data_IF_137452807590
#
_entry.id   IF_137452807590
#
_cell.length_a   1.000
_cell.length_b   1.000
_cell.length_c   1.000
_cell.angle_alpha   90.00
_cell.angle_beta   90.00
_cell.angle_gamma   90.00
#
_symmetry.space_group_name_H-M   'P 1'
#
loop_
_entity.id
_entity.type
_entity.pdbx_description
1 polymer ?
#
# COMPACT_ATOMS: atom_id res chain seq x y z
N UNK A 1 39.77 29.62 8.34
CA UNK A 1 38.03 29.28 8.13
C UNK A 1 37.64 28.33 9.30
N UNK A 2 37.54 28.14 9.90
CA UNK A 2 37.19 27.06 11.23
C UNK A 2 35.07 27.36 11.09
N UNK A 3 34.43 26.23 10.66
CA UNK A 3 33.01 26.15 10.38
C UNK A 3 32.78 25.08 11.71
N UNK A 4 32.43 25.90 12.86
CA UNK A 4 31.61 25.74 13.84
C UNK A 4 30.62 24.12 13.78
N UNK A 5 30.56 22.96 14.72
CA UNK A 5 29.95 21.42 14.54
C UNK A 5 29.02 22.13 16.22
N UNK A 6 27.84 22.57 14.89
CA UNK A 6 26.82 22.80 16.41
C UNK A 6 25.29 21.84 16.20
N UNK A 7 25.48 20.92 17.43
CA UNK A 7 24.43 20.20 18.67
C UNK A 7 23.27 19.47 17.55
N UNK A 8 23.51 18.67 17.49
CA UNK A 8 22.10 17.35 16.65
C UNK A 8 22.18 16.91 18.33
N UNK A 9 21.54 17.63 19.31
CA UNK A 9 20.68 17.10 20.66
C UNK A 9 19.21 17.92 20.68
N UNK A 10 18.39 17.64 20.34
CA UNK A 10 16.77 18.17 20.21
C UNK A 10 16.46 16.94 20.24
N UNK A 11 16.31 15.80 20.49
CA UNK A 11 14.97 14.75 20.56
C UNK A 11 14.19 15.39 21.74
N UNK A 12 13.70 16.12 21.42
CA UNK A 12 12.55 17.01 22.47
C UNK A 12 10.92 15.87 22.35
N UNK A 13 10.51 15.73 23.22
CA UNK A 13 9.09 15.47 23.73
C UNK A 13 7.87 15.66 22.54
N UNK A 14 7.76 14.32 21.73
CA UNK A 14 6.43 14.44 20.83
C UNK A 14 4.98 14.69 21.89
N UNK A 15 4.83 16.14 21.35
CA UNK A 15 3.37 16.70 22.08
C UNK A 15 2.36 15.71 22.50
N UNK A 16 1.49 15.70 23.65
CA UNK A 16 0.18 14.92 23.53
C UNK A 16 -1.09 15.85 23.65
N UNK A 17 -1.35 15.76 22.29
CA UNK A 17 -2.49 16.56 21.71
C UNK A 17 -2.74 16.91 20.38
N UNK A 18 -2.78 16.09 19.63
CA UNK A 18 -3.35 16.61 18.33
C UNK A 18 -4.56 15.39 17.83
N UNK A 19 -5.86 15.75 17.59
CA UNK A 19 -7.07 15.32 17.41
C UNK A 19 -7.02 15.43 15.90
N UNK A 20 -6.16 15.23 14.97
CA UNK A 20 -6.36 15.89 13.47
C UNK A 20 -6.47 14.90 13.00
N UNK A 21 -7.95 14.65 12.69
CA UNK A 21 -7.98 13.21 11.45
C UNK A 21 -8.01 12.34 11.21
N UNK A 22 -7.31 11.46 11.86
CA UNK A 22 -6.76 9.95 11.17
C UNK A 22 -7.99 9.36 10.41
N UNK A 23 -8.42 9.77 9.29
CA UNK A 23 -9.71 8.56 8.68
C UNK A 23 -8.90 7.02 8.56
N UNK A 24 -7.56 6.51 9.10
CA UNK A 24 -7.12 5.74 9.07
C UNK A 24 -6.92 4.89 10.39
N UNK A 25 -8.06 4.08 10.93
CA UNK A 25 -7.72 3.33 12.13
C UNK A 25 -6.11 3.02 13.01
N UNK A 26 -6.10 3.58 13.66
CA UNK A 26 -4.37 3.06 14.07
C UNK A 26 -4.04 1.62 14.71
N UNK A 27 -5.53 0.89 14.41
CA UNK A 27 -4.98 -0.48 14.54
C UNK A 27 -4.66 -1.25 13.62
N UNK A 28 -4.09 -0.89 12.57
CA UNK A 28 -3.41 -1.80 10.83
C UNK A 28 -1.85 -2.13 12.18
N UNK A 29 -1.50 -1.46 13.14
CA UNK A 29 -0.17 -1.59 13.79
C UNK A 29 0.01 -2.36 14.29
N UNK A 30 -0.36 -4.34 13.81
CA UNK A 30 -0.15 -5.47 14.69
C UNK A 30 1.13 -5.34 15.51
N UNK A 31 1.15 -5.42 16.32
CA UNK A 31 2.30 -5.67 17.49
C UNK A 31 3.66 -6.81 16.74
N UNK A 32 4.60 -5.62 16.69
CA UNK A 32 5.89 -6.00 16.05
C UNK A 32 6.85 -6.25 17.19
N UNK A 33 6.33 -7.42 18.31
CA UNK A 33 7.09 -7.61 19.38
C UNK A 33 7.50 -8.86 18.83
N UNK A 34 9.43 -9.18 18.81
CA UNK A 34 9.42 -10.51 18.22
C UNK A 34 10.15 -10.96 19.07
N UNK A 35 9.44 -12.24 19.81
CA UNK A 35 10.26 -13.03 20.29
C UNK A 35 11.55 -13.51 20.32
N UNK A 36 12.55 -12.77 21.23
CA UNK A 36 14.05 -12.88 21.58
C UNK A 36 14.62 -14.04 20.77
N UNK A 37 13.60 -15.11 21.02
CA UNK A 37 13.92 -16.06 20.45
C UNK A 37 13.92 -16.61 19.14
N UNK A 38 13.59 -15.62 18.68
CA UNK A 38 13.12 -15.90 16.72
C UNK A 38 14.09 -14.30 16.27
N UNK A 39 15.22 -13.83 16.27
CA UNK A 39 15.50 -13.23 15.43
C UNK A 39 16.29 -12.98 13.91
N UNK A 40 16.09 -14.45 13.61
CA UNK A 40 16.49 -14.79 12.28
C UNK A 40 15.36 -14.38 11.61
N UNK A 41 13.84 -14.45 12.16
CA UNK A 41 12.92 -14.61 10.75
C UNK A 41 11.57 -13.48 11.59
N UNK A 42 12.16 -12.09 11.56
CA UNK A 42 11.46 -11.22 12.10
C UNK A 42 10.04 -10.85 11.04
N UNK A 43 9.31 -10.26 11.92
CA UNK A 43 8.17 -9.97 11.38
C UNK A 43 7.92 -9.13 10.34
N UNK A 44 8.48 -7.86 9.96
CA UNK A 44 9.17 -6.95 9.63
C UNK A 44 9.61 -7.81 8.18
N UNK A 45 10.44 -8.65 8.45
CA UNK A 45 10.98 -9.24 7.13
C UNK A 45 10.22 -10.09 6.40
N UNK A 46 9.04 -10.91 6.88
CA UNK A 46 8.09 -11.23 6.14
C UNK A 46 6.73 -10.17 5.61
N UNK A 47 7.21 -9.40 5.75
CA UNK A 47 5.96 -8.61 5.46
C UNK A 47 6.76 -7.59 4.40
N UNK A 48 8.04 -7.19 4.42
CA UNK A 48 9.09 -6.82 3.37
C UNK A 48 8.87 -7.69 2.05
N UNK A 49 9.12 -8.89 2.54
CA UNK A 49 9.10 -10.00 1.47
C UNK A 49 8.12 -9.98 0.26
N UNK A 50 6.94 -9.71 1.42
CA UNK A 50 5.31 -9.77 0.46
C UNK A 50 6.02 -8.19 -0.14
N UNK A 51 5.74 -7.62 0.11
CA UNK A 51 5.70 -5.98 -0.17
C UNK A 51 6.82 -5.97 -1.71
N UNK A 52 7.93 -6.55 -1.45
CA UNK A 52 8.90 -7.35 -2.67
C UNK A 52 8.50 -6.92 -3.79
N UNK A 53 7.49 -9.11 -4.05
CA UNK A 53 6.60 -9.44 -4.96
C UNK A 53 5.63 -8.33 -5.45
N UNK A 54 4.79 -7.45 -4.77
CA UNK A 54 4.09 -5.99 -5.36
C UNK A 54 4.83 -5.34 -6.24
N UNK A 55 6.11 -5.24 -5.46
CA UNK A 55 6.64 -3.71 -6.49
C UNK A 55 7.06 -5.26 -7.61
N UNK A 56 7.90 -5.37 -7.67
CA UNK A 56 8.26 -6.50 -9.21
C UNK A 56 6.66 -6.43 -9.76
N UNK A 57 5.59 -7.05 -9.75
CA UNK A 57 4.40 -7.13 -10.55
C UNK A 57 4.00 -5.70 -11.04
N UNK A 58 4.21 -4.08 -10.16
CA UNK A 58 3.82 -3.20 -10.48
C UNK A 58 4.98 -2.60 -11.29
N UNK A 59 6.29 -2.65 -11.28
CA UNK A 59 7.30 -2.83 -12.26
C UNK A 59 6.59 -3.75 -13.82
N UNK A 60 6.28 -4.37 -13.61
CA UNK A 60 6.00 -4.90 -14.66
C UNK A 60 5.04 -4.74 -15.58
N UNK A 61 3.82 -4.21 -14.70
CA UNK A 61 2.70 -3.78 -15.11
C UNK A 61 2.84 -2.10 -15.76
N UNK A 62 3.79 -1.81 -15.18
CA UNK A 62 4.33 -0.16 -15.76
C UNK A 62 4.67 -0.12 -16.71
N UNK A 63 5.74 -1.48 -17.19
CA UNK A 63 6.42 -1.53 -18.66
C UNK A 63 5.39 -2.20 -19.75
N UNK A 64 4.33 -2.39 -19.41
CA UNK A 64 3.19 -3.10 -20.37
C UNK A 64 2.38 -1.90 -20.70
N UNK A 65 2.14 -1.12 -19.86
CA UNK A 65 1.57 0.01 -19.98
C UNK A 65 2.24 0.97 -20.70
N UNK A 66 3.66 1.17 -20.18
CA UNK A 66 4.13 2.13 -21.78
C UNK A 66 4.05 1.45 -23.01
N UNK A 67 4.33 0.38 -23.11
CA UNK A 67 4.43 -0.65 -24.52
C UNK A 67 2.70 -0.15 -24.80
N UNK A 68 1.90 -0.63 -24.18
CA UNK A 68 0.94 -0.62 -24.83
C UNK A 68 0.64 0.79 -25.54
N UNK A 69 0.54 1.88 -24.78
CA UNK A 69 0.93 3.51 -24.92
C UNK A 69 1.39 3.16 -26.28
N UNK A 70 2.69 3.12 -26.70
CA UNK A 70 3.66 3.71 -27.53
C UNK A 70 2.60 2.87 -28.99
N UNK A 71 2.16 1.28 -28.74
CA UNK A 71 1.57 1.03 -29.66
C UNK A 71 0.67 1.56 -30.49
N UNK A 72 -0.23 2.29 -29.65
CA UNK A 72 -1.60 3.44 -30.10
C UNK A 72 -1.03 3.94 -31.60
N UNK A 73 -1.88 3.69 -32.59
CA UNK A 73 -1.58 4.69 -33.79
C UNK A 73 -1.90 6.15 -33.40
N UNK A 74 -0.98 6.87 -34.22
CA UNK A 74 -0.74 8.05 -34.03
C UNK A 74 -2.20 9.44 -34.86
N UNK A 75 -2.68 8.66 -35.61
CA UNK A 75 -4.23 8.86 -36.74
C UNK A 75 -5.04 9.02 -35.47
N UNK A 76 -5.42 9.67 -35.10
CA UNK A 76 -6.36 10.00 -33.59
C UNK A 76 -7.87 11.03 -34.25
N UNK A 77 -8.95 10.41 -35.21
CA UNK A 77 -10.15 11.16 -35.61
C UNK A 77 -10.79 11.20 -34.86
N UNK A 78 -10.54 12.58 -33.71
CA UNK A 78 -12.03 12.62 -32.81
C UNK A 78 -13.29 12.69 -33.44
N UNK A 79 -13.41 12.73 -34.33
CA UNK A 79 -15.11 12.98 -35.30
C UNK A 79 -15.55 11.56 -34.92
N UNK A 80 -14.94 10.40 -35.15
CA UNK A 80 -15.54 8.95 -35.17
C UNK A 80 -14.95 8.59 -33.77
N UNK A 81 -16.37 7.94 -33.81
CA UNK A 81 -16.67 7.32 -32.37
C UNK A 81 -15.09 6.23 -32.00
N UNK A 82 -14.58 5.78 -33.07
CA UNK A 82 -13.47 4.98 -32.79
C UNK A 82 -12.66 5.60 -32.08
N UNK A 83 -12.46 6.77 -32.52
CA UNK A 83 -11.26 7.94 -31.88
C UNK A 83 -11.36 8.04 -30.60
N UNK A 84 -12.57 8.35 -29.80
CA UNK A 84 -13.15 8.78 -29.20
C UNK A 84 -12.61 7.75 -27.89
N UNK A 85 -13.01 6.50 -28.19
CA UNK A 85 -12.86 4.87 -27.43
C UNK A 85 -11.46 4.96 -27.38
N UNK A 86 -11.14 4.92 -28.77
CA UNK A 86 -9.38 4.92 -28.57
C UNK A 86 -8.63 6.16 -27.20
N UNK A 87 -9.04 7.66 -27.42
CA UNK A 87 -8.52 8.47 -26.63
C UNK A 87 -8.97 7.59 -24.89
N UNK A 88 -10.26 7.32 -24.78
CA UNK A 88 -10.15 6.93 -23.59
C UNK A 88 -9.69 5.70 -22.88
N UNK A 89 -9.65 5.02 -23.85
CA UNK A 89 -8.48 3.90 -23.89
C UNK A 89 -6.88 4.32 -23.19
N UNK A 90 -6.41 5.34 -24.43
CA UNK A 90 -5.26 6.19 -24.13
C UNK A 90 -4.67 6.67 -22.24
N UNK A 91 -6.33 7.91 -21.90
CA UNK A 91 -6.24 8.32 -20.88
C UNK A 91 -6.56 7.42 -20.04
N UNK A 92 -7.20 6.25 -19.94
CA UNK A 92 -7.44 5.43 -18.13
C UNK A 92 -5.83 4.46 -18.32
N UNK A 93 -5.07 4.04 -19.36
CA UNK A 93 -3.55 3.68 -19.55
C UNK A 93 -2.87 4.52 -18.54
N UNK A 94 -3.12 6.00 -18.91
CA UNK A 94 -1.79 6.62 -18.70
C UNK A 94 -2.52 6.82 -17.11
N UNK A 95 -3.62 6.72 -16.29
CA UNK A 95 -3.91 6.50 -15.29
C UNK A 95 -3.27 5.41 -14.64
N UNK A 96 -3.75 4.28 -15.05
CA UNK A 96 -3.11 3.12 -14.69
C UNK A 96 -1.45 3.01 -14.33
N UNK A 97 -0.69 3.59 -15.47
CA UNK A 97 0.95 3.94 -15.29
C UNK A 97 1.20 4.62 -14.27
N UNK A 98 0.75 5.92 -14.09
CA UNK A 98 0.89 7.05 -12.78
C UNK A 98 0.41 6.13 -11.55
N UNK A 99 -0.85 5.26 -11.81
CA UNK A 99 -0.54 4.87 -10.59
C UNK A 99 0.04 3.69 -9.93
N UNK A 100 0.31 2.67 -10.74
CA UNK A 100 1.64 1.87 -10.88
C UNK A 100 3.34 2.07 -10.61
N UNK A 101 3.74 3.27 -11.19
CA UNK A 101 4.67 4.40 -10.74
C UNK A 101 4.86 4.96 -9.34
N UNK A 102 3.52 5.24 -8.96
CA UNK A 102 3.36 5.95 -7.34
C UNK A 102 3.77 4.98 -6.10
N UNK A 103 3.30 3.44 -6.84
CA UNK A 103 3.41 2.22 -6.08
C UNK A 103 4.54 1.94 -5.85
N UNK A 104 5.61 1.82 -7.26
CA UNK A 104 6.75 1.43 -7.47
C UNK A 104 8.05 2.04 -6.52
N UNK A 105 7.57 4.04 -6.36
CA UNK A 105 7.98 4.56 -6.17
C UNK A 105 8.33 4.70 -4.28
N UNK A 106 6.89 4.57 -3.57
CA UNK A 106 6.66 4.45 -2.65
C UNK A 106 7.12 2.98 -1.98
N UNK A 107 6.64 1.95 -2.31
CA UNK A 107 7.64 0.31 -2.21
C UNK A 107 8.65 0.57 -1.78
N UNK A 108 9.80 1.18 -3.23
CA UNK A 108 11.06 0.56 -3.37
C UNK A 108 11.61 1.54 -1.98
N UNK A 109 11.00 2.92 -1.87
CA UNK A 109 11.54 3.93 -1.14
C UNK A 109 11.61 3.30 0.44
N UNK A 110 10.13 2.81 0.88
CA UNK A 110 10.35 2.43 2.11
C UNK A 110 11.47 0.85 2.27
N UNK A 111 11.21 0.44 1.32
CA UNK A 111 11.79 -1.04 1.68
C UNK A 111 13.37 -1.00 1.71
N UNK A 112 13.57 0.32 0.69
CA UNK A 112 15.16 0.20 1.34
C UNK A 112 16.00 1.14 2.35
N UNK A 113 15.02 2.15 3.05
CA UNK A 113 15.30 2.65 3.85
C UNK A 113 15.14 1.98 5.19
N UNK A 114 14.16 1.16 5.37
CA UNK A 114 13.83 -0.44 6.18
C UNK A 114 14.84 -1.31 6.70
N UNK A 115 15.57 -1.56 4.94
CA UNK A 115 16.13 -2.74 5.21
C UNK A 115 18.12 -2.07 5.68
N UNK A 116 18.34 -0.99 5.32
CA UNK A 116 19.21 -0.01 5.80
C UNK A 116 18.92 0.28 7.33
N UNK A 117 18.00 0.32 8.27
CA UNK A 117 17.72 0.43 9.31
C UNK A 117 18.23 -0.54 10.16
N UNK A 118 17.42 -2.01 9.24
CA UNK A 118 17.47 -3.14 10.42
C UNK A 118 18.95 -3.59 10.30
N UNK A 119 20.09 -2.96 9.16
CA UNK A 119 21.58 -3.08 9.37
C UNK A 119 22.12 -2.23 10.26
N UNK A 120 21.50 -1.12 10.89
CA UNK A 120 22.25 -0.07 11.85
C UNK A 120 22.70 -1.14 13.63
N UNK A 121 23.21 -2.16 13.59
CA UNK A 121 23.74 -2.20 14.68
C UNK A 121 22.53 -2.95 15.22
N UNK A 122 23.15 -2.83 16.94
CA UNK A 122 22.26 -3.67 17.82
C UNK A 122 20.77 -3.25 18.31
N UNK A 123 21.00 -1.62 17.93
CA UNK A 123 19.83 -0.81 18.06
C UNK A 123 19.13 -0.20 16.71
N UNK A 124 19.85 -1.19 15.54
CA UNK A 124 18.76 -0.92 14.07
C UNK A 124 17.65 -0.95 13.93
N UNK A 125 17.08 -2.77 14.71
CA UNK A 125 16.23 -3.18 14.90
C UNK A 125 14.80 -1.90 15.39
N UNK A 126 15.30 -1.74 16.39
CA UNK A 126 14.33 -0.80 17.45
C UNK A 126 13.76 0.68 16.31
N UNK A 127 14.76 1.13 16.14
CA UNK A 127 15.02 2.44 14.91
C UNK A 127 13.67 2.23 13.78
N UNK A 128 14.51 0.98 13.23
CA UNK A 128 13.36 0.18 12.07
C UNK A 128 12.07 0.07 12.17
N UNK A 129 11.66 -0.60 13.79
CA UNK A 129 10.38 -0.72 13.82
C UNK A 129 9.46 0.58 13.76
N UNK A 130 10.35 1.59 15.00
CA UNK A 130 9.57 2.90 15.04
C UNK A 130 9.92 3.84 13.60
N UNK A 131 10.51 3.73 12.67
CA UNK A 131 10.11 4.47 11.46
C UNK A 131 9.00 3.37 10.54
N UNK A 132 8.92 2.37 10.58
CA UNK A 132 7.96 1.30 10.00
C UNK A 132 6.83 1.34 10.45
N UNK A 133 6.63 1.79 11.87
CA UNK A 133 5.32 1.98 12.40
C UNK A 133 4.38 3.31 12.30
N UNK A 134 5.39 4.22 11.62
CA UNK A 134 4.91 5.66 11.77
C UNK A 134 3.54 5.87 10.87
N UNK A 135 2.69 6.69 11.39
CA UNK A 135 1.28 6.39 10.89
C UNK A 135 1.10 6.81 9.10
N UNK A 136 1.94 8.01 8.71
CA UNK A 136 2.04 8.60 7.76
C UNK A 136 2.52 7.22 6.78
N UNK A 137 3.71 6.85 6.86
CA UNK A 137 4.49 6.02 6.55
C UNK A 137 3.71 4.54 6.08
N UNK A 138 2.75 4.65 6.81
CA UNK A 138 1.57 3.05 6.49
C UNK A 138 0.62 3.53 6.23
N UNK A 139 -0.02 4.43 6.44
CA UNK A 139 -1.00 5.33 5.15
C UNK A 139 -0.56 5.16 3.86
N UNK A 140 0.91 5.64 3.34
CA UNK A 140 0.94 6.03 2.01
C UNK A 140 0.98 3.90 1.84
N UNK A 141 1.89 3.62 2.72
CA UNK A 141 1.59 2.41 1.82
C UNK A 141 0.40 1.39 1.64
N UNK A 142 -0.54 1.66 2.20
CA UNK A 142 -1.93 0.90 2.23
C UNK A 142 -2.58 1.27 1.44
N UNK A 143 -2.52 3.01 0.54
CA UNK A 143 -2.41 4.27 -0.49
C UNK A 143 -1.98 3.69 -1.71
N UNK A 144 -0.81 2.83 -1.45
CA UNK A 144 -0.26 2.22 -2.58
C UNK A 144 -0.52 0.91 -2.95
N UNK A 145 -0.42 0.34 -2.08
CA UNK A 145 -1.26 -1.33 -2.22
C UNK A 145 -2.87 -1.25 -2.76
N UNK A 146 -3.45 -0.20 -2.30
CA UNK A 146 -4.61 0.06 -2.58
C UNK A 146 -5.02 0.30 -3.92
N UNK A 147 -4.07 1.17 -4.53
CA UNK A 147 -4.07 1.80 -6.14
C UNK A 147 -3.57 0.67 -6.66
N UNK A 148 -2.45 -0.28 -6.37
CA UNK A 148 -1.78 -1.24 -7.17
C UNK A 148 -3.39 -1.64 -7.34
N UNK A 149 -3.59 -2.63 -6.33
CA UNK A 149 -5.03 -3.65 -6.71
C UNK A 149 -6.09 -2.72 -7.34
N UNK A 150 -6.67 -1.52 -7.82
CA UNK A 150 -7.10 -0.93 -8.48
C UNK A 150 -6.83 -0.90 -9.81
N UNK A 151 -5.14 -0.51 -9.76
CA UNK A 151 -4.76 -0.38 -11.40
C UNK A 151 -4.85 -1.76 -12.18
N UNK A 152 -5.00 -3.42 -11.66
CA UNK A 152 -5.17 -4.09 -12.36
C UNK A 152 -6.64 -4.27 -13.17
N UNK A 153 -7.59 -4.45 -12.43
CA UNK A 153 -8.90 -4.43 -13.24
C UNK A 153 -9.19 -3.28 -14.31
N UNK A 154 -8.60 -1.63 -13.90
CA UNK A 154 -8.62 -0.67 -14.85
C UNK A 154 -7.49 -0.84 -16.42
N UNK A 155 -6.38 -1.65 -16.28
CA UNK A 155 -4.78 -2.01 -17.13
C UNK A 155 -6.13 -3.15 -17.76
N UNK A 156 -7.25 -4.24 -17.44
CA UNK A 156 -7.41 -4.70 -19.02
C UNK A 156 -8.78 -3.85 -19.09
N UNK A 157 -9.84 -3.32 -18.53
CA UNK A 157 -10.02 -1.54 -19.02
C UNK A 157 -9.85 -1.62 -20.14
N UNK A 158 -8.96 -0.84 -19.79
CA UNK A 158 -8.16 -0.15 -20.91
C UNK A 158 -7.65 -0.71 -21.69
N UNK A 159 -6.53 -1.92 -21.73
CA UNK A 159 -6.49 -2.98 -22.98
C UNK A 159 -8.15 -3.26 -23.52
N UNK A 160 -9.23 -3.40 -22.88
CA UNK A 160 -10.78 -4.14 -23.98
C UNK A 160 -10.50 -2.49 -25.03
N UNK A 161 -10.62 -1.60 -24.28
CA UNK A 161 -10.83 -0.50 -25.14
C UNK A 161 -9.69 0.08 -26.59
N UNK A 162 -8.39 -0.38 -25.78
CA UNK A 162 -7.52 -0.46 -27.50
C UNK A 162 -7.61 -1.54 -28.43
N UNK A 163 -8.25 -2.69 -27.85
CA UNK A 163 -8.15 -3.72 -28.55
C UNK A 163 -9.74 -3.41 -29.69
N UNK A 164 -10.56 -2.66 -29.32
CA UNK A 164 -11.68 -3.01 -29.99
C UNK A 164 -11.18 -1.62 -30.84
N UNK A 165 -10.93 -0.60 -30.74
CA UNK A 165 -10.07 0.30 -31.69
C UNK A 165 -9.06 -0.09 -32.48
N UNK A 166 -8.37 -1.19 -32.20
CA UNK A 166 -7.27 -1.89 -33.12
C UNK A 166 -8.17 -2.76 -34.31
N UNK A 167 -9.12 -3.30 -33.90
CA UNK A 167 -10.20 -4.03 -35.28
C UNK A 167 -11.16 -3.45 -35.92
N UNK A 168 -11.53 -2.32 -34.81
CA UNK A 168 -12.92 -1.43 -35.99
C UNK A 168 -11.69 -0.54 -36.96
N UNK A 169 -10.24 -0.25 -36.75
CA UNK A 169 -9.66 0.16 -37.46
C UNK A 169 -9.06 -0.77 -38.96
N UNK A 170 -9.55 -2.10 -38.88
CA UNK A 170 -8.81 -3.30 -39.28
C UNK A 170 -10.06 -3.99 -40.18
N UNK A 171 -11.17 -2.79 -40.38
CA UNK A 171 -12.69 -3.39 -41.18
C UNK A 171 -12.92 -4.95 -40.86
N UNK A 172 -12.53 -4.87 -39.73
CA UNK A 172 -13.78 -6.63 -39.35
C UNK A 172 -14.31 -6.15 -37.82
N UNK A 173 -15.06 -5.39 -37.83
CA UNK A 173 -15.84 -5.39 -36.59
C UNK A 173 -16.32 -6.16 -36.06
N UNK A 174 -17.07 -6.94 -36.78
CA UNK A 174 -17.91 -8.48 -36.34
C UNK A 174 -16.61 -9.01 -35.37
N UNK A 175 -15.30 -8.91 -35.60
CA UNK A 175 -14.44 -9.64 -34.25
C UNK A 175 -14.21 -9.42 -33.10
N UNK A 176 -14.36 -7.48 -33.50
CA UNK A 176 -13.74 -6.94 -32.14
C UNK A 176 -14.97 -6.76 -31.09
N UNK A 177 -16.33 -6.84 -31.57
CA UNK A 177 -17.43 -7.23 -30.56
C UNK A 177 -17.08 -8.61 -29.62
N UNK A 178 -17.20 -9.71 -29.40
CA UNK A 178 -16.30 -10.76 -28.60
C UNK A 178 -15.57 -10.33 -28.06
N UNK A 179 -14.30 -10.28 -28.64
CA UNK A 179 -12.90 -9.89 -27.88
C UNK A 179 -13.42 -8.89 -26.76
N UNK A 180 -14.10 -7.95 -26.87
CA UNK A 180 -14.27 -6.25 -26.26
C UNK A 180 -15.14 -7.13 -25.15
N UNK A 181 -16.35 -7.74 -25.35
CA UNK A 181 -17.20 -8.41 -24.47
C UNK A 181 -16.51 -9.04 -23.33
N UNK A 182 -15.58 -10.07 -23.75
CA UNK A 182 -14.77 -10.98 -23.26
C UNK A 182 -13.91 -10.47 -22.11
N UNK A 183 -13.59 -9.50 -22.34
CA UNK A 183 -12.67 -8.76 -21.83
C UNK A 183 -13.15 -7.68 -20.66
N UNK A 184 -14.15 -6.91 -21.11
CA UNK A 184 -15.09 -6.40 -20.06
C UNK A 184 -15.98 -7.10 -19.00
N UNK A 185 -16.23 -8.67 -19.15
CA UNK A 185 -16.67 -9.33 -18.55
C UNK A 185 -15.49 -9.63 -17.49
N UNK A 186 -14.44 -9.63 -18.46
CA UNK A 186 -12.89 -10.08 -17.21
C UNK A 186 -12.70 -9.02 -16.21
N UNK A 187 -12.91 -7.71 -16.68
CA UNK A 187 -12.88 -6.72 -15.80
C UNK A 187 -13.78 -6.77 -14.90
N UNK A 188 -15.22 -7.10 -15.04
CA UNK A 188 -16.23 -7.12 -14.24
C UNK A 188 -15.66 -8.08 -13.37
N UNK A 189 -15.65 -9.01 -13.38
CA UNK A 189 -15.15 -10.23 -12.35
C UNK A 189 -14.03 -9.88 -11.44
N UNK A 190 -12.88 -9.08 -11.94
CA UNK A 190 -11.63 -8.90 -11.55
C UNK A 190 -11.93 -7.51 -10.68
N UNK A 191 -12.71 -6.69 -10.54
CA UNK A 191 -13.52 -6.10 -9.87
C UNK A 191 -14.28 -6.11 -8.93
N UNK A 192 -14.83 -7.31 -9.32
CA UNK A 192 -15.76 -8.10 -8.08
C UNK A 192 -15.08 -8.69 -7.07
N UNK A 193 -14.02 -9.71 -7.78
CA UNK A 193 -13.04 -10.56 -6.26
C UNK A 193 -12.40 -9.32 -5.68
N UNK A 194 -11.69 -8.55 -6.36
CA UNK A 194 -11.34 -7.14 -5.53
C UNK A 194 -11.97 -7.04 -4.57
N UNK A 195 -13.20 -6.35 -4.48
CA UNK A 195 -14.22 -5.78 -3.25
C UNK A 195 -14.17 -7.02 -2.67
N UNK A 196 -14.62 -8.29 -3.26
CA UNK A 196 -15.05 -9.37 -2.30
C UNK A 196 -13.59 -9.59 -1.18
N UNK A 197 -12.36 -9.92 -1.68
CA UNK A 197 -11.44 -9.66 -1.23
C UNK A 197 -11.26 -8.86 0.31
N UNK A 198 -11.26 -7.85 -0.46
CA UNK A 198 -11.33 -6.56 0.93
C UNK A 198 -12.79 -6.35 1.73
N UNK A 199 -13.52 -7.17 1.35
CA UNK A 199 -15.18 -7.03 2.23
C UNK A 199 -14.78 -8.40 3.39
N UNK A 200 -14.28 -9.53 2.99
CA UNK A 200 -13.95 -10.87 3.36
C UNK A 200 -12.65 -10.38 4.64
N UNK A 201 -11.72 -9.44 4.11
CA UNK A 201 -10.69 -8.80 5.11
C UNK A 201 -11.33 -8.19 6.49
N UNK A 202 -12.07 -7.17 5.98
CA UNK A 202 -12.43 -6.23 6.96
C UNK A 202 -13.00 -6.77 7.74
N UNK A 203 -13.99 -7.80 7.55
CA UNK A 203 -15.05 -8.67 8.43
C UNK A 203 -13.80 -9.50 9.31
N UNK A 204 -12.93 -10.61 8.86
CA UNK A 204 -11.90 -10.97 9.92
C UNK A 204 -11.49 -10.58 10.50
N UNK A 205 -10.83 -9.10 10.29
CA UNK A 205 -9.84 -8.27 10.63
C UNK A 205 -10.81 -7.71 11.87
N UNK A 206 -11.81 -6.87 11.78
CA UNK A 206 -13.27 -6.36 12.71
C UNK A 206 -13.08 -7.92 13.84
N UNK A 207 -13.62 -8.99 13.39
CA UNK A 207 -13.56 -9.67 14.52
C UNK A 207 -12.46 -10.38 14.94
N UNK A 208 -11.06 -10.12 14.78
CA UNK A 208 -10.03 -10.58 15.33
C UNK A 208 -9.37 -9.22 16.37
N UNK A 209 -10.31 -8.51 16.03
CA UNK A 209 -9.96 -6.73 16.79
C UNK A 209 -10.48 -7.11 18.03
N UNK A 210 -12.09 -7.48 17.77
CA UNK A 210 -13.17 -7.19 18.84
C UNK A 210 -12.48 -8.70 19.79
N UNK A 211 -11.73 -9.43 19.32
CA UNK A 211 -11.54 -10.80 20.60
C UNK A 211 -10.02 -9.94 21.53
N UNK A 212 -9.50 -9.08 20.82
CA UNK A 212 -7.88 -8.43 21.63
C UNK A 212 -8.48 -7.86 22.57
N UNK A 213 -9.41 -6.50 22.41
CA UNK A 213 -9.78 -5.33 23.03
C UNK A 213 -10.04 -6.09 24.10
N UNK A 214 -10.55 -7.06 24.53
CA UNK A 214 -11.15 -7.48 26.39
C UNK A 214 -9.97 -8.21 27.17
N UNK A 215 -8.74 -8.82 26.07
CA UNK A 215 -7.39 -9.19 26.82
C UNK A 215 -6.74 -7.49 26.61
N UNK A 216 -6.55 -6.84 26.36
CA UNK A 216 -5.70 -5.65 26.19
C UNK A 216 -6.42 -4.65 27.48
N UNK A 217 -8.06 -4.36 27.37
CA UNK A 217 -8.40 -3.72 28.79
C UNK A 217 -8.05 -4.56 30.04
N UNK A 218 -7.40 -5.55 29.69
CA UNK A 218 -7.81 -6.77 31.08
C UNK A 218 -6.03 -6.13 31.48
N UNK A 219 -4.89 -6.30 30.43
CA UNK A 219 -3.79 -6.27 30.87
C UNK A 219 -3.30 -4.81 31.47
N UNK A 220 -4.20 -3.78 30.64
CA UNK A 220 -4.52 -2.34 31.18
C UNK A 220 -4.81 -1.79 32.82
N UNK A 221 -5.50 -2.67 32.97
CA UNK A 221 -6.19 -2.97 34.10
C UNK A 221 -5.78 -3.87 34.72
N UNK A 222 -4.64 -4.63 35.14
CA UNK A 222 -3.55 -5.10 35.72
C UNK A 222 -2.49 -4.47 35.98
N UNK A 223 -1.90 -3.85 34.56
CA UNK A 223 -0.46 -2.56 34.84
C UNK A 223 -1.09 -1.53 35.68
N UNK A 224 -2.41 -1.00 35.59
CA UNK A 224 -2.51 0.03 36.72
C UNK A 224 -2.33 -0.22 38.54
N UNK A 225 -3.11 -1.88 38.85
CA UNK A 225 -2.87 -2.03 39.96
C UNK A 225 -1.71 -2.50 40.69
N UNK A 226 -0.61 -2.44 39.68
CA UNK A 226 0.80 -2.89 40.02
C UNK A 226 1.40 -1.57 40.25
N UNK A 227 1.11 -0.44 39.55
CA UNK A 227 1.08 1.09 40.21
C UNK A 227 0.69 1.80 41.70
N UNK A 228 0.00 1.50 41.82
CA UNK A 228 -1.06 1.74 42.89
C UNK A 228 -0.10 1.39 44.41
N UNK A 229 -0.03 0.36 43.94
CA UNK A 229 0.18 -0.96 45.42
C UNK A 229 2.21 -0.48 45.34
N UNK A 230 2.50 0.51 44.92
CA UNK A 230 3.83 0.95 44.97
C UNK A 230 3.93 2.22 45.92
N UNK A 231 3.58 2.94 46.41
CA UNK A 231 3.35 4.36 46.58
C UNK A 231 3.14 4.27 48.35
N UNK A 232 2.65 3.07 48.92
CA UNK A 232 2.03 3.48 50.23
C UNK A 232 3.30 2.58 51.41
N UNK A 233 4.21 2.53 50.66
CA UNK A 233 5.39 1.60 51.54
C UNK A 233 6.58 2.56 52.36
N UNK A 234 6.37 3.76 52.04
CA UNK A 234 7.83 4.77 52.26
C UNK A 234 7.46 6.04 53.14
N UNK A 235 6.61 6.42 54.25
CA UNK A 235 6.32 7.28 54.64
C UNK A 235 6.11 7.40 56.42
N UNK A 236 6.92 6.07 56.96
CA UNK A 236 7.58 6.48 57.98
C UNK A 236 8.92 6.07 58.45
N UNK A 237 9.72 6.98 58.57
CA UNK A 237 10.75 7.48 59.24
C UNK A 237 10.80 9.13 60.01
#
# INVERSE_FOLDING_TARGET
>A
AQANVAGVDQFGAVDAGDHHTYWLPRSESMEVTNDPRFMTNSVIAKRLAAFQTVSVVAVLMVNLSVKQMFTLQKDVDLNEIQGIVQYVGFITMSVVFLMDLFVVIVVVQQLFMTYRLLTAGPTGFEVAKSFYLESNIVSLRHLAVKGFLCSLPLFVASTSCMIYAVFAKSGHPLLAIPSFLLLAAGTVVLTFVNVKHSSIFKERYAFAKSHEMPLLNHMDAVGTRNRSGGFMGNLDV
#
